data_IF_967903545230
#
_entry.id   IF_967903545230
#
_cell.length_a   1.000
_cell.length_b   1.000
_cell.length_c   1.000
_cell.angle_alpha   90.00
_cell.angle_beta   90.00
_cell.angle_gamma   90.00
#
_symmetry.space_group_name_H-M   'P 1'
#
loop_
_entity.id
_entity.type
_entity.pdbx_description
1 polymer ?
#
# COMPACT_ATOMS: atom_id res chain seq x y z
N UNK A 1 19.69 12.08 7.78
CA UNK A 1 19.15 11.17 8.72
C UNK A 1 17.31 11.32 8.76
N UNK A 2 17.35 12.61 9.69
CA UNK A 2 15.95 12.77 9.72
C UNK A 2 15.01 12.41 8.36
N UNK A 3 15.22 12.72 7.27
CA UNK A 3 14.57 12.30 6.29
C UNK A 3 14.50 10.68 5.91
N UNK A 4 15.69 10.20 6.27
CA UNK A 4 15.76 9.11 5.90
C UNK A 4 14.89 8.19 6.81
N UNK A 5 14.76 8.82 8.44
CA UNK A 5 14.11 7.82 9.66
C UNK A 5 12.53 8.44 9.22
N UNK A 6 11.73 9.31 8.37
CA UNK A 6 10.53 9.40 8.15
C UNK A 6 10.19 8.99 6.70
N UNK A 7 10.79 8.34 6.08
CA UNK A 7 10.57 8.03 4.43
C UNK A 7 10.32 6.74 4.84
N UNK A 8 11.42 5.92 6.41
CA UNK A 8 10.89 4.73 6.56
C UNK A 8 9.95 4.43 7.52
N UNK A 9 9.64 5.46 8.32
CA UNK A 9 7.93 5.23 9.02
C UNK A 9 6.97 5.51 7.58
N UNK A 10 7.07 5.51 6.75
CA UNK A 10 6.58 6.31 5.76
C UNK A 10 6.00 5.15 4.80
N UNK A 11 7.20 4.56 4.91
CA UNK A 11 7.46 2.65 4.17
C UNK A 11 6.12 1.83 5.18
N UNK A 12 6.83 1.27 6.34
CA UNK A 12 5.99 0.74 7.54
C UNK A 12 4.44 1.09 7.18
N UNK A 13 4.18 2.56 7.58
CA UNK A 13 2.57 2.71 7.10
C UNK A 13 2.35 2.23 5.55
N UNK A 14 2.70 2.44 4.77
CA UNK A 14 1.95 1.62 3.41
C UNK A 14 1.90 0.06 3.19
N UNK A 15 2.99 -0.39 4.18
CA UNK A 15 3.08 -1.97 4.09
C UNK A 15 1.68 -2.50 4.86
N UNK A 16 1.29 -1.69 6.03
CA UNK A 16 0.88 -1.96 7.06
C UNK A 16 -0.85 -1.39 5.99
N UNK A 17 -0.84 -0.63 5.44
CA UNK A 17 -2.20 0.18 4.66
C UNK A 17 -2.11 -1.06 3.89
N UNK A 18 -1.29 -1.85 2.56
CA UNK A 18 -1.63 -2.66 1.81
C UNK A 18 -2.01 -4.12 2.61
N UNK A 19 -1.33 -4.68 3.36
CA UNK A 19 -2.01 -5.59 4.78
C UNK A 19 -3.32 -5.37 4.88
N UNK A 20 -3.74 -4.63 5.51
CA UNK A 20 -5.10 -4.16 5.55
C UNK A 20 -5.99 -4.13 4.88
N UNK A 21 -5.80 -3.47 3.32
CA UNK A 21 -6.50 -3.64 1.96
C UNK A 21 -6.21 -5.20 2.16
N UNK A 22 -5.68 -5.86 1.85
CA UNK A 22 -5.64 -7.14 1.53
C UNK A 22 -6.23 -8.04 1.92
N UNK A 23 -6.23 -7.99 3.02
CA UNK A 23 -7.50 -8.66 4.40
C UNK A 23 -8.30 -8.10 4.82
N UNK A 24 -8.91 -6.46 3.68
CA UNK A 24 -10.28 -6.23 4.19
C UNK A 24 -11.36 -6.90 2.84
N UNK A 25 -10.67 -7.84 2.24
CA UNK A 25 -11.75 -9.09 1.70
C UNK A 25 -11.41 -10.16 2.09
N UNK A 26 -11.38 -10.63 3.19
CA UNK A 26 -11.68 -11.45 4.05
C UNK A 26 -12.44 -11.31 4.84
N UNK A 27 -13.08 -10.46 5.29
CA UNK A 27 -14.01 -9.93 6.58
C UNK A 27 -15.30 -9.84 6.06
N UNK A 28 -16.29 -10.49 6.87
CA UNK A 28 -17.63 -11.11 6.28
C UNK A 28 -18.31 -10.02 6.61
N UNK A 29 -18.21 -8.56 6.59
CA UNK A 29 -19.06 -8.10 6.18
C UNK A 29 -18.61 -6.81 4.89
N UNK A 30 -18.06 -6.99 3.68
CA UNK A 30 -18.07 -6.61 2.80
C UNK A 30 -19.58 -6.61 1.97
N UNK A 31 -19.77 -4.97 2.15
CA UNK A 31 -21.04 -4.51 0.84
C UNK A 31 -21.08 -5.27 0.02
N UNK A 32 -22.59 -5.05 -0.29
CA UNK A 32 -22.83 -6.06 -1.74
C UNK A 32 -21.43 -5.70 -3.02
N UNK A 33 -20.52 -6.48 -3.44
CA UNK A 33 -19.62 -6.47 -4.14
C UNK A 33 -19.84 -6.53 -5.71
N UNK A 34 -20.96 -4.99 -6.01
CA UNK A 34 -21.17 -4.19 -7.13
C UNK A 34 -19.32 -4.52 -8.12
N UNK A 35 -19.43 -4.46 -9.07
CA UNK A 35 -18.40 -4.11 -10.27
C UNK A 35 -17.58 -3.20 -9.94
N UNK A 36 -18.13 -1.63 -9.68
CA UNK A 36 -17.87 -0.82 -9.24
C UNK A 36 -16.90 -1.01 -8.16
N UNK A 37 -17.20 -1.22 -6.70
CA UNK A 37 -16.39 -1.66 -6.00
C UNK A 37 -15.18 -2.71 -6.27
N UNK A 38 -15.39 -3.37 -6.83
CA UNK A 38 -14.23 -4.28 -7.21
C UNK A 38 -13.12 -3.61 -8.18
N UNK A 39 -13.98 -2.48 -9.58
CA UNK A 39 -12.69 -1.68 -9.49
C UNK A 39 -12.05 -0.61 -9.10
N UNK A 40 -12.70 -0.03 -8.15
CA UNK A 40 -12.07 0.82 -6.93
C UNK A 40 -11.07 0.02 -6.66
N UNK A 41 -11.62 -0.99 -5.76
CA UNK A 41 -10.53 -1.97 -4.79
C UNK A 41 -9.61 -2.16 -5.87
N UNK A 42 -9.50 -2.58 -7.13
CA UNK A 42 -8.20 -3.19 -7.50
C UNK A 42 -7.38 -1.87 -8.13
N UNK A 43 -7.99 -0.67 -8.16
CA UNK A 43 -7.52 0.47 -8.91
C UNK A 43 -6.64 1.00 -7.27
N UNK A 44 -7.12 1.22 -5.98
CA UNK A 44 -6.40 1.53 -5.23
C UNK A 44 -5.35 0.52 -4.11
N UNK A 45 -5.01 -0.68 -4.58
CA UNK A 45 -4.47 -1.90 -4.49
C UNK A 45 -3.22 -1.52 -4.93
N UNK A 46 -3.35 -1.76 -6.66
CA UNK A 46 -2.48 -1.17 -7.49
C UNK A 46 -1.81 0.19 -7.35
N UNK A 47 -2.20 1.21 -7.17
CA UNK A 47 -1.68 2.10 -6.72
C UNK A 47 -0.95 2.60 -5.40
N UNK A 48 -1.10 1.67 -4.32
CA UNK A 48 -0.23 0.84 -3.04
C UNK A 48 0.72 0.43 -3.43
N UNK A 49 0.64 -0.50 -4.32
CA UNK A 49 1.73 -1.69 -4.49
C UNK A 49 2.70 -0.72 -5.33
N UNK A 50 2.51 0.10 -6.25
CA UNK A 50 3.62 1.00 -7.67
C UNK A 50 4.23 2.24 -6.26
N UNK A 51 3.44 3.07 -4.96
CA UNK A 51 3.77 3.38 -3.70
C UNK A 51 5.13 2.60 -3.53
N UNK A 52 4.64 1.96 -3.24
CA UNK A 52 5.41 1.03 -2.39
C UNK A 52 6.90 0.54 -3.06
N UNK A 53 6.71 0.18 -4.20
CA UNK A 53 7.81 -0.37 -4.65
C UNK A 53 8.86 0.95 -5.40
N UNK A 54 8.17 2.36 -5.61
CA UNK A 54 8.84 3.48 -5.76
C UNK A 54 9.53 3.77 -4.49
N UNK A 55 9.34 3.39 -3.14
CA UNK A 55 9.83 3.99 -2.38
C UNK A 55 11.00 3.23 -2.08
N UNK A 56 10.64 1.53 -2.31
CA UNK A 56 11.51 0.78 -1.83
C UNK A 56 13.18 1.04 -2.88
N UNK A 57 12.80 0.96 -4.23
CA UNK A 57 13.87 1.91 -5.44
C UNK A 57 14.81 3.00 -5.25
N UNK A 58 13.73 4.10 -4.28
CA UNK A 58 13.77 5.14 -3.78
C UNK A 58 15.18 5.09 -2.81
N UNK A 59 14.96 3.82 -1.53
CA UNK A 59 15.48 3.62 -0.68
C UNK A 59 17.01 2.80 -1.14
N UNK A 60 16.97 1.87 -1.96
CA UNK A 60 17.79 1.10 -2.44
C UNK A 60 19.15 2.36 -3.39
N UNK A 61 18.50 3.01 -4.06
CA UNK A 61 19.48 4.34 -4.35
C UNK A 61 20.24 5.16 -3.72
N UNK A 62 19.91 5.06 -2.01
CA UNK A 62 20.37 5.93 -1.42
C UNK A 62 21.59 5.16 -0.49
N UNK A 63 21.14 4.11 -0.60
CA UNK A 63 22.24 2.82 0.21
C UNK A 63 23.48 2.60 -1.10
N UNK A 64 23.10 2.77 -2.40
CA UNK A 64 24.25 2.75 -3.19
C UNK A 64 25.15 3.45 -3.49
#
# INVERSE_FOLDING_TARGET
MMLFISYMIFAIFLIAALAYWSFSALFPKAPPTTLSCLFIRVLIGVLLIIVDISLILFFLSQVL
#
